data_IF_992321619966
#
_entry.id   IF_992321619966
#
_cell.length_a   1.000
_cell.length_b   1.000
_cell.length_c   1.000
_cell.angle_alpha   90.00
_cell.angle_beta   90.00
_cell.angle_gamma   90.00
#
_symmetry.space_group_name_H-M   'P 1'
#
loop_
_entity.id
_entity.type
_entity.pdbx_description
1 polymer ?
#
# COMPACT_ATOMS: atom_id res chain seq x y z
N UNK A 1 53.03 42.72 -33.81
CA UNK A 1 52.46 42.63 -32.39
C UNK A 1 51.09 42.41 -32.97
N UNK A 2 50.41 41.35 -32.95
CA UNK A 2 49.06 41.21 -34.10
C UNK A 2 48.08 41.00 -32.43
N UNK A 3 46.65 42.82 -32.55
CA UNK A 3 46.23 42.80 -31.58
C UNK A 3 44.88 42.01 -31.95
N UNK A 4 44.50 40.52 -31.03
CA UNK A 4 43.60 39.85 -31.08
C UNK A 4 42.68 40.23 -30.98
N UNK A 5 41.35 40.25 -31.58
CA UNK A 5 39.84 41.17 -31.66
C UNK A 5 39.04 39.95 -30.76
N UNK A 6 39.31 40.12 -29.10
CA UNK A 6 38.71 39.66 -28.36
C UNK A 6 37.72 40.72 -27.41
N UNK A 7 37.07 41.76 -28.01
CA UNK A 7 36.29 42.22 -27.57
C UNK A 7 34.87 42.08 -28.23
N UNK A 8 34.45 41.29 -27.45
CA UNK A 8 32.93 40.87 -27.73
C UNK A 8 31.98 42.14 -27.13
N UNK A 9 31.25 42.55 -28.40
CA UNK A 9 30.99 43.71 -27.88
C UNK A 9 30.14 44.41 -26.79
N UNK A 10 30.01 45.24 -26.26
CA UNK A 10 29.38 45.48 -24.69
C UNK A 10 27.65 45.05 -24.68
N UNK A 11 26.90 44.98 -26.24
CA UNK A 11 26.43 44.97 -26.65
C UNK A 11 25.60 43.29 -26.51
N UNK A 12 26.61 42.52 -26.94
CA UNK A 12 26.74 41.18 -27.10
C UNK A 12 26.51 40.40 -25.32
N UNK A 13 27.17 41.38 -24.91
CA UNK A 13 27.60 41.22 -22.88
C UNK A 13 25.83 41.18 -22.62
N UNK A 14 25.56 42.69 -22.67
CA UNK A 14 24.64 42.51 -22.29
C UNK A 14 22.99 41.91 -22.95
N UNK A 15 22.97 41.26 -24.07
CA UNK A 15 22.30 40.31 -24.20
C UNK A 15 22.03 39.42 -24.08
N UNK A 16 23.31 38.75 -23.69
CA UNK A 16 24.08 37.24 -22.92
C UNK A 16 23.38 37.32 -21.46
N UNK A 17 23.46 38.78 -21.08
CA UNK A 17 22.76 38.47 -19.26
C UNK A 17 21.40 38.64 -19.13
N UNK A 18 20.99 39.37 -20.24
CA UNK A 18 19.40 39.50 -20.16
C UNK A 18 18.81 37.76 -20.70
N UNK A 19 19.70 36.96 -21.63
CA UNK A 19 18.95 35.86 -21.82
C UNK A 19 19.24 35.05 -20.71
N UNK A 20 20.16 34.73 -19.93
CA UNK A 20 20.70 34.01 -18.73
C UNK A 20 19.70 34.51 -18.08
N UNK A 21 19.10 35.71 -17.80
CA UNK A 21 18.43 36.02 -16.87
C UNK A 21 16.94 35.26 -16.77
N UNK A 22 17.03 35.26 -18.44
CA UNK A 22 15.47 34.73 -18.46
C UNK A 22 15.60 33.61 -18.30
N UNK A 23 16.40 33.42 -18.98
CA UNK A 23 16.18 31.17 -18.55
C UNK A 23 16.53 30.54 -16.92
N UNK A 24 16.85 31.78 -16.17
CA UNK A 24 17.31 31.49 -14.86
C UNK A 24 15.77 31.75 -13.92
N UNK A 25 15.52 32.73 -14.76
CA UNK A 25 13.48 32.81 -14.24
C UNK A 25 12.90 31.94 -14.37
N UNK A 26 13.17 31.22 -15.87
CA UNK A 26 12.46 29.99 -16.36
C UNK A 26 12.36 28.93 -15.62
N UNK A 27 13.65 28.54 -15.52
CA UNK A 27 14.17 27.40 -14.52
C UNK A 27 13.67 27.22 -13.37
N UNK A 28 13.62 28.74 -12.81
CA UNK A 28 13.46 28.92 -10.88
C UNK A 28 11.81 28.79 -10.99
N UNK A 29 10.46 29.09 -12.38
CA UNK A 29 9.14 29.13 -12.15
C UNK A 29 8.87 27.43 -12.45
N UNK A 30 9.44 26.67 -13.38
CA UNK A 30 9.16 25.28 -13.80
C UNK A 30 10.09 24.84 -12.63
N UNK A 31 11.20 24.60 -11.77
CA UNK A 31 11.38 24.24 -11.11
C UNK A 31 9.97 24.37 -9.42
N UNK A 32 9.90 25.89 -9.06
CA UNK A 32 8.56 25.85 -8.28
C UNK A 32 6.91 25.09 -8.89
N UNK A 33 6.64 25.11 -9.86
CA UNK A 33 5.60 24.23 -10.60
C UNK A 33 6.15 22.93 -10.23
N UNK A 34 7.26 22.51 -10.32
CA UNK A 34 7.41 20.94 -10.07
C UNK A 34 7.43 20.72 -8.75
N UNK A 35 7.82 21.28 -7.82
CA UNK A 35 7.68 21.25 -6.60
C UNK A 35 6.32 21.26 -5.68
N UNK A 36 5.29 21.77 -6.52
CA UNK A 36 4.02 22.70 -6.10
C UNK A 36 3.51 21.13 -6.59
N UNK A 37 3.52 20.48 -7.48
CA UNK A 37 2.86 19.41 -8.27
C UNK A 37 2.86 18.20 -7.85
N UNK A 38 4.58 18.48 -7.11
CA UNK A 38 4.54 17.07 -6.50
C UNK A 38 4.50 16.94 -4.84
N UNK A 39 4.10 18.05 -4.09
CA UNK A 39 3.29 18.27 -3.24
C UNK A 39 1.52 17.49 -3.40
N UNK A 40 1.14 17.96 -4.54
CA UNK A 40 -0.44 17.74 -4.50
C UNK A 40 -0.94 16.56 -4.49
N UNK A 41 0.18 15.26 -4.39
CA UNK A 41 -0.27 13.99 -4.58
C UNK A 41 -1.14 13.30 -5.64
N UNK A 42 -1.49 11.86 -5.59
CA UNK A 42 -2.67 11.31 -6.04
C UNK A 42 -3.39 12.11 -5.58
N UNK A 43 -5.05 11.65 -5.86
CA UNK A 43 -5.91 11.88 -5.36
C UNK A 43 -5.94 10.47 -4.78
N UNK A 44 -6.66 10.51 -3.13
CA UNK A 44 -7.03 9.86 -1.77
C UNK A 44 -8.32 8.87 -2.28
N UNK A 45 -8.10 7.95 -2.75
CA UNK A 45 -9.30 6.99 -3.19
C UNK A 45 -9.69 6.57 -1.24
N UNK A 46 -11.08 6.37 -1.40
CA UNK A 46 -12.10 5.61 -0.09
C UNK A 46 -11.24 4.34 0.43
N UNK A 47 -9.91 3.40 0.02
CA UNK A 47 -9.14 2.95 0.36
C UNK A 47 -8.11 3.28 1.10
N UNK A 48 -7.68 4.33 0.97
CA UNK A 48 -6.50 4.97 1.53
C UNK A 48 -6.97 6.09 2.65
N UNK A 49 -8.12 6.37 3.03
CA UNK A 49 -8.66 7.02 3.99
C UNK A 49 -9.85 6.38 5.27
N UNK A 50 -10.38 5.08 4.28
CA UNK A 50 -11.09 4.40 5.28
C UNK A 50 -9.74 3.46 6.18
N UNK A 51 -10.53 3.51 7.50
CA UNK A 51 -10.26 3.24 8.68
C UNK A 51 -10.56 2.47 9.15
N UNK A 52 -9.88 0.61 9.33
CA UNK A 52 -10.46 -0.62 10.16
C UNK A 52 -10.75 0.13 11.96
N UNK A 53 -11.74 -0.12 12.16
CA UNK A 53 -11.94 -0.30 13.80
C UNK A 53 -11.39 -1.75 14.81
N UNK A 54 -10.42 -1.92 14.84
CA UNK A 54 -8.92 -2.89 15.16
C UNK A 54 -9.48 -2.88 16.76
N UNK A 55 -9.41 -3.97 17.14
CA UNK A 55 -9.17 -3.82 18.90
C UNK A 55 -7.88 -3.44 19.60
N UNK A 56 -8.35 -2.83 20.50
CA UNK A 56 -7.59 -1.91 21.07
C UNK A 56 -6.88 -3.23 22.21
N UNK A 57 -5.58 -2.87 22.76
CA UNK A 57 -4.48 -3.76 23.22
C UNK A 57 -5.53 -4.27 24.55
N UNK A 58 -6.24 -3.46 24.88
CA UNK A 58 -7.18 -4.37 26.30
C UNK A 58 -8.47 -5.32 25.74
N UNK A 59 -8.74 -4.60 24.68
CA UNK A 59 -9.71 -5.94 24.09
C UNK A 59 -9.32 -7.32 23.56
N UNK A 60 -7.76 -7.08 23.23
CA UNK A 60 -7.11 -8.49 22.43
C UNK A 60 -6.51 -9.03 24.27
N UNK A 61 -6.19 -8.55 25.12
CA UNK A 61 -5.93 -8.71 26.28
C UNK A 61 -7.15 -9.58 26.98
N UNK A 62 -8.29 -9.25 26.88
CA UNK A 62 -9.78 -10.37 26.88
C UNK A 62 -10.18 -11.02 26.05
N UNK A 63 -9.73 -11.37 24.41
CA UNK A 63 -10.49 -11.69 23.89
C UNK A 63 -9.71 -13.37 23.79
N UNK A 64 -10.16 -14.39 23.33
CA UNK A 64 -10.17 -15.49 22.86
C UNK A 64 -9.89 -15.55 21.45
N UNK A 65 -9.11 -16.11 20.76
CA UNK A 65 -9.33 -16.68 19.29
C UNK A 65 -10.24 -16.58 18.53
N UNK A 66 -11.60 -16.99 18.89
CA UNK A 66 -12.79 -16.62 18.31
C UNK A 66 -13.50 -15.26 18.33
N UNK A 67 -12.80 -14.29 19.29
CA UNK A 67 -13.23 -13.43 19.40
C UNK A 67 -12.90 -12.51 18.40
N UNK A 68 -10.87 -12.79 18.71
CA UNK A 68 -10.18 -12.08 17.81
C UNK A 68 -11.27 -12.33 15.88
N UNK A 69 -11.38 -13.64 15.56
CA UNK A 69 -11.71 -14.09 14.38
C UNK A 69 -13.64 -12.65 14.03
N UNK A 70 -14.02 -13.13 15.12
CA UNK A 70 -15.32 -12.45 14.76
C UNK A 70 -15.24 -10.99 14.48
N UNK A 71 -14.01 -10.39 15.44
CA UNK A 71 -14.13 -8.54 15.65
C UNK A 71 -13.31 -8.47 13.70
N UNK A 72 -12.02 -9.42 13.44
CA UNK A 72 -12.52 -9.48 12.20
C UNK A 72 -13.00 -9.70 11.24
N UNK A 73 -13.71 -10.73 11.08
CA UNK A 73 -15.04 -10.85 10.50
C UNK A 73 -15.83 -9.47 10.06
N UNK A 74 -15.98 -8.67 11.52
CA UNK A 74 -16.80 -7.20 11.45
C UNK A 74 -16.28 -6.19 10.47
N UNK A 75 -14.87 -5.99 10.75
CA UNK A 75 -13.76 -5.29 10.04
C UNK A 75 -14.26 -5.61 8.55
N UNK A 76 -13.89 -6.81 8.27
CA UNK A 76 -14.11 -6.87 6.44
C UNK A 76 -15.47 -6.89 6.01
N UNK A 77 -16.29 -6.69 6.89
CA UNK A 77 -17.83 -6.30 6.33
C UNK A 77 -18.38 -4.96 6.27
N UNK A 78 -17.43 -4.22 7.33
CA UNK A 78 -17.27 -3.00 7.02
C UNK A 78 -16.61 -2.29 5.85
N UNK A 79 -15.35 -3.00 5.46
CA UNK A 79 -14.48 -2.52 4.46
C UNK A 79 -15.55 -2.83 3.25
N UNK A 80 -16.46 -4.04 3.18
CA UNK A 80 -17.19 -4.31 1.98
C UNK A 80 -18.22 -3.20 2.06
N UNK A 81 -18.55 -2.63 3.07
CA UNK A 81 -19.94 -1.52 3.15
C UNK A 81 -19.09 -0.40 2.76
N UNK A 82 -18.31 0.32 3.37
CA UNK A 82 -17.54 1.42 3.06
C UNK A 82 -16.84 1.59 1.95
N UNK A 83 -16.33 0.42 1.46
CA UNK A 83 -15.44 0.79 0.32
C UNK A 83 -15.79 0.01 -1.03
N UNK A 84 -15.75 -1.21 -0.89
CA UNK A 84 -15.84 -2.04 -1.88
C UNK A 84 -17.09 -2.14 -2.53
N UNK A 85 -18.49 -1.70 -1.73
CA UNK A 85 -19.89 -1.27 -2.39
C UNK A 85 -19.79 0.17 -2.70
N UNK A 86 -18.86 1.00 -2.65
CA UNK A 86 -18.82 2.31 -3.19
C UNK A 86 -17.52 2.19 -4.36
N UNK A 87 -16.98 1.19 -4.40
CA UNK A 87 -15.74 2.16 -5.71
C UNK A 87 -16.29 2.36 -7.15
N UNK A 88 -15.77 3.78 -6.89
CA UNK A 88 -16.19 4.51 -8.72
C UNK A 88 -15.89 3.54 -9.85
N UNK A 89 -16.77 4.51 -10.88
CA UNK A 89 -16.13 3.14 -12.04
C UNK A 89 -14.72 3.42 -12.73
N UNK A 90 -14.20 4.59 -12.60
CA UNK A 90 -12.96 4.50 -12.81
C UNK A 90 -11.83 3.85 -11.92
N UNK A 91 -12.12 3.23 -11.25
CA UNK A 91 -11.54 2.27 -9.98
C UNK A 91 -11.99 0.74 -10.25
N UNK A 92 -13.14 0.33 -11.04
CA UNK A 92 -13.55 -0.60 -11.57
C UNK A 92 -12.10 -1.37 -12.06
N UNK A 93 -10.65 -1.63 -12.05
CA UNK A 93 -9.70 -2.34 -12.58
C UNK A 93 -9.96 -3.54 -12.33
N UNK A 94 -9.06 -4.30 -13.55
CA UNK A 94 -9.06 -5.74 -13.35
C UNK A 94 -7.80 -6.09 -12.21
N UNK A 95 -7.03 -5.05 -11.87
CA UNK A 95 -6.13 -5.07 -10.86
C UNK A 95 -6.37 -4.35 -9.24
N UNK A 96 -7.50 -3.90 -9.40
CA UNK A 96 -8.56 -3.74 -7.96
C UNK A 96 -8.78 -4.18 -7.21
N UNK A 97 -7.83 -4.41 -6.10
CA UNK A 97 -7.83 -5.33 -5.17
C UNK A 97 -9.76 -5.21 -4.13
N UNK A 98 -10.43 -4.02 -4.17
CA UNK A 98 -11.36 -3.65 -3.39
C UNK A 98 -12.46 -3.62 -4.86
N UNK A 99 -12.50 -4.06 -5.59
CA UNK A 99 -13.12 -4.58 -7.05
C UNK A 99 -13.92 -5.91 -6.95
N UNK A 100 -14.85 -6.03 -6.66
CA UNK A 100 -15.44 -7.44 -6.47
C UNK A 100 -15.08 -8.35 -7.66
N UNK A 101 -14.88 -7.67 -9.05
CA UNK A 101 -15.20 -8.36 -10.18
C UNK A 101 -13.37 -8.28 -10.77
N UNK A 102 -12.89 -7.93 -9.87
CA UNK A 102 -11.16 -8.05 -10.08
C UNK A 102 -10.57 -9.30 -10.36
N UNK A 103 -9.57 -9.30 -10.85
CA UNK A 103 -8.75 -11.02 -10.92
C UNK A 103 -8.19 -10.86 -9.74
N UNK A 104 -7.34 -9.75 -8.86
CA UNK A 104 -7.05 -9.88 -7.78
C UNK A 104 -8.18 -9.71 -6.44
N UNK A 105 -9.02 -9.44 -6.21
CA UNK A 105 -10.35 -9.55 -5.46
C UNK A 105 -9.95 -10.84 -4.50
N UNK A 106 -9.61 -10.32 -3.20
CA UNK A 106 -9.26 -11.55 -2.34
C UNK A 106 -10.76 -12.77 -1.74
N UNK A 107 -12.37 -11.76 -1.96
CA UNK A 107 -13.07 -12.57 -1.84
C UNK A 107 -13.50 -13.86 -2.61
N UNK A 108 -12.73 -14.23 -3.70
CA UNK A 108 -12.92 -15.10 -4.88
C UNK A 108 -12.40 -16.11 -4.55
N UNK A 109 -11.30 -16.18 -3.75
CA UNK A 109 -10.19 -17.19 -3.47
C UNK A 109 -10.91 -18.09 -2.13
N UNK A 110 -10.56 -19.32 -2.70
CA UNK A 110 -11.54 -20.14 -1.11
C UNK A 110 -9.93 -21.22 -0.90
N UNK A 111 -9.54 -21.45 0.40
CA UNK A 111 -10.28 -20.45 1.02
C UNK A 111 -10.24 -18.71 1.13
N UNK A 112 -10.29 -18.04 1.90
CA UNK A 112 -9.99 -16.75 1.89
C UNK A 112 -8.30 -15.92 2.36
N UNK A 113 -7.76 -15.93 1.20
CA UNK A 113 -5.99 -15.91 1.33
C UNK A 113 -6.30 -14.52 3.06
N UNK A 114 -6.72 -13.73 3.06
CA UNK A 114 -6.60 -12.47 3.73
C UNK A 114 -7.34 -12.51 5.31
N UNK A 115 -7.69 -14.08 5.20
CA UNK A 115 -8.46 -14.20 7.28
C UNK A 115 -7.22 -14.91 7.76
N UNK A 116 -7.31 -14.83 9.35
CA UNK A 116 -6.57 -15.30 9.81
C UNK A 116 -7.09 -16.98 9.91
N UNK A 117 -6.31 -17.94 10.29
CA UNK A 117 -6.81 -19.19 10.11
C UNK A 117 -6.18 -20.02 11.25
N UNK A 118 -6.71 -21.21 11.27
CA UNK A 118 -5.83 -22.16 12.54
C UNK A 118 -5.72 -23.86 11.66
N UNK A 119 -4.72 -24.42 11.22
CA UNK A 119 -4.12 -25.31 10.95
C UNK A 119 -4.26 -26.64 12.12
N UNK A 120 -4.86 -27.78 12.36
CA UNK A 120 -4.43 -28.50 12.96
C UNK A 120 -3.90 -30.12 12.84
N UNK A 121 -2.79 -30.81 13.22
CA UNK A 121 -2.92 -32.03 12.77
C UNK A 121 -3.22 -32.69 13.00
N UNK A 122 -3.04 -33.80 12.17
CA UNK A 122 -4.03 -35.46 12.35
C UNK A 122 -3.83 -36.12 13.94
N UNK A 123 -3.18 -35.71 14.35
CA UNK A 123 -2.65 -36.57 15.63
C UNK A 123 -2.82 -35.50 16.90
N UNK A 124 -2.25 -36.47 17.74
CA UNK A 124 -1.89 -35.03 19.14
C UNK A 124 -0.86 -33.90 18.61
N UNK A 125 -1.16 -32.74 18.89
CA UNK A 125 0.01 -31.37 18.51
C UNK A 125 1.14 -32.23 19.37
N UNK A 126 2.65 -31.74 18.63
CA UNK A 126 3.65 -31.84 19.30
C UNK A 126 3.85 -30.36 20.09
N UNK A 127 3.29 -29.19 19.58
CA UNK A 127 3.42 -27.82 19.86
C UNK A 127 2.91 -26.46 18.96
N UNK A 128 2.92 -25.76 19.05
CA UNK A 128 2.16 -24.89 18.69
C UNK A 128 2.78 -23.52 17.65
N UNK A 129 2.79 -23.07 17.03
CA UNK A 129 3.51 -22.13 15.76
C UNK A 129 2.27 -21.12 15.83
N UNK A 130 2.57 -19.85 15.91
CA UNK A 130 2.03 -18.54 15.40
C UNK A 130 3.00 -18.09 14.54
N UNK A 131 2.34 -17.72 13.17
CA UNK A 131 2.67 -17.41 12.00
C UNK A 131 2.42 -15.84 11.61
N UNK A 132 2.96 -14.95 11.37
CA UNK A 132 2.95 -13.60 11.33
C UNK A 132 3.40 -12.85 9.70
N UNK A 133 2.17 -12.42 9.51
CA UNK A 133 3.14 -11.57 8.04
C UNK A 133 3.53 -10.64 8.29
N UNK A 134 3.96 -10.18 7.58
CA UNK A 134 4.68 -8.29 7.19
C UNK A 134 3.32 -7.48 7.35
N UNK A 135 3.69 -6.14 7.29
CA UNK A 135 2.48 -5.02 7.78
C UNK A 135 1.81 -5.01 6.04
N UNK A 136 2.70 -5.43 5.31
CA UNK A 136 1.91 -4.75 3.66
C UNK A 136 1.40 -6.28 3.02
N UNK A 137 1.52 -7.29 3.63
CA UNK A 137 0.83 -8.58 3.53
C UNK A 137 -0.25 -8.73 3.70
N UNK A 138 -0.24 -10.43 4.13
CA UNK A 138 -1.37 -10.99 4.50
C UNK A 138 -1.41 -12.34 4.73
N UNK A 139 -2.36 -13.04 5.25
CA UNK A 139 -2.22 -14.73 6.13
C UNK A 139 -1.48 -15.64 5.01
N UNK A 140 -1.81 -15.15 3.46
CA UNK A 140 -1.89 -16.19 2.51
C UNK A 140 -0.35 -16.17 2.20
N UNK A 141 0.38 -14.80 2.34
CA UNK A 141 2.11 -15.34 1.83
C UNK A 141 2.85 -16.70 2.98
N UNK A 142 2.02 -16.60 4.39
CA UNK A 142 3.01 -17.85 5.39
C UNK A 142 2.08 -18.84 5.12
N UNK A 143 0.90 -19.15 4.42
CA UNK A 143 -0.01 -20.16 4.28
C UNK A 143 0.69 -21.65 3.98
N UNK A 144 2.10 -21.74 2.84
CA UNK A 144 2.95 -22.97 2.52
C UNK A 144 3.86 -23.29 4.08
N UNK A 145 4.43 -22.40 4.63
CA UNK A 145 5.01 -22.56 5.73
C UNK A 145 4.38 -23.28 7.02
N UNK A 146 2.88 -22.49 7.42
CA UNK A 146 2.08 -23.31 7.89
C UNK A 146 1.16 -24.76 7.75
N UNK A 147 0.96 -25.26 6.32
CA UNK A 147 1.18 -26.40 6.21
C UNK A 147 2.03 -26.90 6.25
N UNK A 148 3.76 -27.12 6.13
CA UNK A 148 4.81 -27.33 6.73
C UNK A 148 4.79 -27.95 7.99
N UNK A 149 4.81 -26.96 9.16
CA UNK A 149 4.24 -27.10 10.20
C UNK A 149 3.17 -27.76 10.71
N UNK A 150 2.47 -27.85 10.29
CA UNK A 150 0.96 -28.55 10.22
C UNK A 150 1.71 -30.51 9.86
N UNK A 151 1.96 -30.55 8.70
CA UNK A 151 2.42 -32.10 8.44
C UNK A 151 3.97 -32.64 9.37
N UNK A 152 4.51 -31.75 9.88
CA UNK A 152 5.04 -31.82 11.30
C UNK A 152 4.88 -32.11 12.68
N UNK A 153 3.31 -32.28 12.79
CA UNK A 153 2.51 -32.08 14.05
C UNK A 153 2.39 -31.35 14.58
N UNK A 154 2.57 -29.73 14.50
CA UNK A 154 2.53 -28.79 14.61
C UNK A 154 0.68 -28.20 14.59
N UNK A 155 0.30 -27.31 15.31
CA UNK A 155 -0.28 -26.28 15.33
C UNK A 155 -0.72 -24.91 15.01
N UNK A 156 -1.13 -24.76 14.13
CA UNK A 156 -0.70 -23.34 13.29
C UNK A 156 -1.76 -22.63 13.70
N UNK A 157 -1.29 -21.60 14.30
CA UNK A 157 -2.46 -19.96 14.09
C UNK A 157 -1.72 -18.95 12.91
N UNK A 158 -2.23 -18.47 11.98
CA UNK A 158 -1.98 -17.44 11.03
C UNK A 158 -2.80 -16.35 11.62
#
# INVERSE_FOLDING_TARGET
MANWPWRVSEHLMVLVKKIAMVVGIVLVVLLAVRVYLSQQGPELHLWHTWRADEMSVRELDGADFAGYVARENAIFADLNTAVTAKTEHEEQTPLNRYYRQSLVWPGQFSPDANRSFVLMPAGKPRGAVVLLHGLTDSPYSVRHLAQNYQAHGFVDVV
#
